data_IF_559084793562
#
_entry.id   IF_559084793562
#
_cell.length_a   1.000
_cell.length_b   1.000
_cell.length_c   1.000
_cell.angle_alpha   90.00
_cell.angle_beta   90.00
_cell.angle_gamma   90.00
#
_symmetry.space_group_name_H-M   'P 1'
#
loop_
_entity.id
_entity.type
_entity.pdbx_description
1 polymer ?
#
# COMPACT_ATOMS: atom_id res chain seq x y z
N UNK A 1 -31.85 -9.99 5.00
CA UNK A 1 -31.57 -9.20 4.32
C UNK A 1 -30.71 -9.05 4.31
N UNK A 2 -31.22 -9.16 4.17
CA UNK A 2 -30.61 -9.27 4.54
C UNK A 2 -29.86 -8.65 4.12
N UNK A 3 -29.74 -8.63 3.95
CA UNK A 3 -29.12 -8.65 4.07
C UNK A 3 -28.29 -7.80 3.43
N UNK A 4 -28.32 -8.10 3.81
CA UNK A 4 -27.45 -8.22 3.29
C UNK A 4 -27.03 -7.96 2.08
N UNK A 5 -26.76 -8.17 2.95
CA UNK A 5 -26.24 -7.79 2.35
C UNK A 5 -25.61 -7.34 1.78
N UNK A 6 -26.15 -7.45 1.69
CA UNK A 6 -25.56 -7.66 1.23
C UNK A 6 -24.75 -6.64 1.07
N UNK A 7 -25.18 -7.45 0.64
CA UNK A 7 -24.61 -7.10 0.50
C UNK A 7 -23.91 -5.84 -0.29
N UNK A 8 -23.99 -6.54 0.17
CA UNK A 8 -24.02 -6.23 -0.82
C UNK A 8 -23.15 -5.81 -1.54
N UNK A 9 -23.81 -5.92 -1.27
CA UNK A 9 -23.44 -5.60 -2.30
C UNK A 9 -22.71 -4.85 -2.51
N UNK A 10 -22.65 -4.93 -2.32
CA UNK A 10 -22.47 -4.82 -3.47
C UNK A 10 -21.39 -4.72 -3.76
N UNK A 11 -21.34 -4.88 -4.21
CA UNK A 11 -20.54 -5.36 -5.12
C UNK A 11 -19.68 -4.44 -5.65
N UNK A 12 -19.61 -3.84 -5.75
CA UNK A 12 -18.26 -2.88 -5.99
C UNK A 12 -18.61 -2.33 -5.06
N UNK A 13 -18.85 -1.71 -4.85
CA UNK A 13 -18.37 -1.00 -4.06
C UNK A 13 -17.55 -1.62 -2.44
N UNK A 14 -17.84 -2.32 -2.06
CA UNK A 14 -17.60 -3.01 -1.13
C UNK A 14 -15.52 -3.01 -1.49
N UNK A 15 -15.19 -3.38 -2.44
CA UNK A 15 -14.41 -3.35 -3.30
C UNK A 15 -13.47 -2.19 -2.92
N UNK A 16 -12.17 -2.85 -1.86
CA UNK A 16 -11.23 -1.62 -1.71
C UNK A 16 -10.12 -1.64 -2.55
N UNK A 17 -9.79 -0.73 -4.23
CA UNK A 17 -8.72 -1.49 -4.91
C UNK A 17 -7.98 -1.11 -4.85
N UNK A 18 -7.48 -0.02 -3.69
CA UNK A 18 -5.98 0.80 -3.10
C UNK A 18 -5.63 -0.46 -1.77
N UNK A 19 -6.30 -1.20 -1.28
CA UNK A 19 -5.73 -1.71 -0.20
C UNK A 19 -5.55 -3.70 -0.71
N UNK A 20 -4.27 -4.29 -0.04
CA UNK A 20 -4.16 -5.29 -0.31
C UNK A 20 -4.96 -6.31 0.32
N UNK A 21 -5.52 -7.86 -0.69
CA UNK A 21 -6.11 -8.63 0.27
C UNK A 21 -6.23 -9.08 1.26
N UNK A 22 -6.67 -10.16 2.33
CA UNK A 22 -6.38 -10.67 3.32
C UNK A 22 -5.43 -11.36 3.07
N UNK A 23 -5.19 -12.34 2.17
CA UNK A 23 -4.11 -13.07 2.11
C UNK A 23 -2.89 -12.51 1.75
N UNK A 24 -2.70 -11.76 0.69
CA UNK A 24 -1.44 -10.91 0.84
C UNK A 24 -1.15 -10.17 2.36
N UNK A 25 -2.07 -9.35 3.01
CA UNK A 25 -1.84 -8.66 4.06
C UNK A 25 -1.36 -10.09 5.38
N UNK A 26 -1.35 -10.75 5.08
CA UNK A 26 -1.14 -12.32 6.32
C UNK A 26 0.06 -12.67 5.69
N UNK A 27 0.73 -12.57 4.16
CA UNK A 27 1.89 -13.30 3.93
C UNK A 27 2.98 -11.71 3.95
N UNK A 28 2.37 -10.71 4.36
CA UNK A 28 3.26 -9.72 4.34
C UNK A 28 3.58 -9.52 5.49
N UNK A 29 2.52 -9.31 6.56
CA UNK A 29 2.68 -9.73 8.02
C UNK A 29 4.18 -10.92 8.71
N UNK A 30 4.19 -12.13 8.23
CA UNK A 30 4.89 -13.24 8.26
C UNK A 30 6.34 -12.50 7.84
N UNK A 31 6.56 -11.92 6.52
CA UNK A 31 7.73 -11.24 6.39
C UNK A 31 8.33 -9.98 7.33
N UNK A 32 7.55 -9.32 7.68
CA UNK A 32 8.04 -8.47 8.61
C UNK A 32 8.01 -9.60 9.58
N UNK A 33 7.52 -9.97 10.47
CA UNK A 33 8.00 -10.71 11.36
C UNK A 33 9.09 -11.70 11.36
N UNK A 34 9.80 -12.10 10.35
CA UNK A 34 10.72 -13.10 10.21
C UNK A 34 11.95 -12.81 9.19
N UNK A 35 11.56 -11.55 8.60
CA UNK A 35 12.36 -11.07 7.12
C UNK A 35 13.84 -10.89 8.12
N UNK A 36 14.68 -10.50 6.93
CA UNK A 36 16.33 -9.69 7.63
C UNK A 36 15.75 -8.31 7.67
N UNK A 37 16.71 -7.13 7.62
CA UNK A 37 16.98 -6.11 7.89
C UNK A 37 16.30 -5.48 6.75
N UNK A 38 16.41 -5.72 5.38
CA UNK A 38 15.34 -5.22 4.45
C UNK A 38 14.10 -5.19 4.76
N UNK A 39 13.20 -6.42 5.59
CA UNK A 39 11.56 -6.16 5.88
C UNK A 39 11.53 -5.77 7.31
N UNK A 40 12.40 -5.55 7.85
CA UNK A 40 12.35 -5.26 9.32
C UNK A 40 11.67 -3.72 9.76
N UNK A 41 10.74 -3.46 9.96
CA UNK A 41 9.76 -2.04 10.09
C UNK A 41 10.61 -1.23 10.74
N UNK A 42 11.33 -1.65 11.81
CA UNK A 42 12.24 -0.59 12.75
C UNK A 42 13.09 -0.08 11.98
N UNK A 43 13.80 -0.94 10.59
CA UNK A 43 14.83 -0.12 9.53
C UNK A 43 13.99 0.81 8.74
N UNK A 44 12.89 0.99 8.76
CA UNK A 44 12.26 1.52 7.73
C UNK A 44 13.15 3.17 7.20
N UNK A 45 13.22 3.91 8.31
CA UNK A 45 13.97 5.25 8.09
C UNK A 45 15.06 5.65 8.40
N UNK A 46 16.13 4.07 8.53
CA UNK A 46 17.26 4.20 9.29
C UNK A 46 18.43 5.01 8.91
N UNK A 47 18.36 5.09 7.45
CA UNK A 47 19.50 5.56 6.86
C UNK A 47 18.45 7.22 5.88
N UNK A 48 17.42 7.43 6.32
CA UNK A 48 16.90 8.68 5.63
C UNK A 48 17.31 9.95 6.99
N UNK A 49 17.37 11.15 6.36
CA UNK A 49 17.92 12.21 6.38
C UNK A 49 16.85 12.93 7.22
N UNK A 50 17.54 13.24 8.56
CA UNK A 50 16.97 14.00 9.45
C UNK A 50 15.85 14.70 9.04
N UNK A 51 15.97 16.14 7.98
CA UNK A 51 15.15 16.66 7.46
C UNK A 51 13.86 16.23 6.54
N UNK A 52 14.14 14.79 6.35
CA UNK A 52 13.22 14.48 5.61
C UNK A 52 11.96 13.73 6.75
N UNK A 53 13.09 13.32 7.93
CA UNK A 53 11.81 12.78 9.02
C UNK A 53 11.14 13.68 9.28
N UNK A 54 11.59 14.98 9.84
CA UNK A 54 10.74 15.55 10.40
C UNK A 54 9.81 16.95 9.85
N UNK A 55 9.93 16.55 8.12
CA UNK A 55 9.10 17.06 7.36
C UNK A 55 8.08 15.91 7.35
N UNK A 56 8.41 14.66 7.50
CA UNK A 56 6.80 13.32 7.43
C UNK A 56 5.90 13.16 8.67
N UNK A 57 7.10 13.91 9.75
CA UNK A 57 6.03 14.21 11.06
C UNK A 57 5.35 15.45 11.20
N UNK A 58 5.42 16.45 10.31
CA UNK A 58 4.87 17.66 10.56
C UNK A 58 4.59 17.98 9.04
N UNK A 59 3.78 16.57 8.56
CA UNK A 59 3.25 16.28 7.15
C UNK A 59 3.70 17.21 6.06
N UNK A 60 4.43 17.63 5.89
CA UNK A 60 5.02 18.52 4.68
C UNK A 60 4.92 17.10 4.08
N UNK A 61 5.09 15.96 3.92
CA UNK A 61 5.59 14.82 3.40
C UNK A 61 4.56 14.25 3.63
N UNK A 62 3.67 13.11 2.37
CA UNK A 62 3.23 12.13 2.69
C UNK A 62 3.54 10.66 2.71
N UNK A 63 4.10 10.08 3.79
CA UNK A 63 4.80 8.72 3.24
C UNK A 63 4.05 7.50 2.49
N UNK A 64 2.76 7.64 2.69
CA UNK A 64 2.15 6.73 2.36
C UNK A 64 1.94 6.99 0.64
N UNK A 65 1.63 8.21 -0.03
CA UNK A 65 1.24 8.84 -1.01
C UNK A 65 2.58 8.09 -1.44
N UNK A 66 4.21 8.78 -1.21
CA UNK A 66 5.51 8.10 -1.80
C UNK A 66 5.38 6.34 -2.09
N UNK A 67 5.26 5.93 -0.92
CA UNK A 67 4.83 4.03 -1.14
C UNK A 67 4.29 4.10 -2.24
N UNK A 68 3.17 4.76 -2.60
CA UNK A 68 2.00 4.27 -3.54
C UNK A 68 2.63 4.69 -4.77
N UNK A 69 3.46 5.49 -4.91
CA UNK A 69 4.31 6.24 -6.41
C UNK A 69 5.43 5.07 -6.40
N UNK A 70 5.63 4.48 -5.95
CA UNK A 70 7.22 3.68 -5.62
C UNK A 70 6.61 2.50 -6.63
N UNK A 71 4.97 2.00 -5.68
CA UNK A 71 4.45 0.82 -6.62
C UNK A 71 4.36 0.83 -7.68
N UNK A 72 3.83 2.45 -8.09
CA UNK A 72 3.57 2.54 -9.39
C UNK A 72 4.26 2.60 -10.13
N UNK A 73 5.40 3.02 -10.10
CA UNK A 73 7.06 3.36 -10.64
C UNK A 73 7.26 1.82 -10.76
N UNK A 74 6.90 0.99 -10.37
CA UNK A 74 7.05 -0.63 -10.51
C UNK A 74 6.35 -1.39 -11.16
N UNK A 75 5.19 -1.08 -11.55
CA UNK A 75 4.09 -1.42 -12.31
C UNK A 75 3.16 -2.12 -11.67
N UNK A 76 3.15 -2.10 -10.32
CA UNK A 76 3.13 -3.41 -9.12
C UNK A 76 1.06 -3.07 -8.86
N UNK A 77 0.73 -3.59 -8.28
CA UNK A 77 -0.63 -3.55 -7.89
C UNK A 77 -0.98 -3.31 -6.36
N UNK A 78 -2.09 -3.04 -5.64
CA UNK A 78 -2.21 -3.24 -4.22
C UNK A 78 -1.91 -4.59 -3.57
N UNK A 79 -1.76 -5.47 -4.13
CA UNK A 79 -1.60 -6.72 -4.05
C UNK A 79 0.31 -7.00 -4.31
N UNK A 80 0.96 -5.94 -4.87
CA UNK A 80 2.10 -6.21 -5.90
C UNK A 80 2.17 -7.07 -6.33
N UNK A 81 1.49 -7.26 -7.41
CA UNK A 81 1.50 -8.21 -8.00
C UNK A 81 1.43 -7.23 -9.84
N UNK A 82 2.31 -7.82 -10.51
CA UNK A 82 2.59 -6.67 -11.85
C UNK A 82 1.45 -6.85 -12.86
N UNK A 83 1.04 -5.48 -13.08
CA UNK A 83 -0.46 -5.08 -13.75
C UNK A 83 0.47 -4.33 -14.88
N UNK A 84 1.41 -3.27 -14.67
CA UNK A 84 2.21 -3.12 -15.87
C UNK A 84 1.71 -1.35 -15.34
N UNK A 85 2.68 -0.62 -15.38
CA UNK A 85 2.82 0.97 -15.67
C UNK A 85 1.50 1.63 -15.75
N UNK A 86 0.65 1.42 -16.95
CA UNK A 86 -0.68 2.43 -17.20
C UNK A 86 -1.44 2.35 -15.79
N UNK A 87 -1.46 0.76 -15.41
CA UNK A 87 -2.47 0.19 -14.49
C UNK A 87 -2.21 0.43 -13.18
N UNK A 88 -1.02 0.12 -12.69
CA UNK A 88 -0.61 0.55 -11.48
C UNK A 88 -0.31 2.26 -11.39
N UNK A 89 -0.52 2.71 -12.15
CA UNK A 89 -0.71 4.30 -11.85
C UNK A 89 -1.84 4.68 -11.54
N UNK A 90 -2.78 4.00 -12.36
CA UNK A 90 -4.32 4.05 -12.31
C UNK A 90 -4.67 3.99 -10.91
N UNK A 91 -4.12 2.77 -10.46
CA UNK A 91 -4.40 2.47 -8.86
C UNK A 91 -4.01 3.18 -7.98
N UNK A 92 -2.51 3.33 -7.91
CA UNK A 92 -2.20 4.21 -6.93
C UNK A 92 -2.06 5.60 -7.22
N UNK A 93 -2.40 6.17 -7.90
CA UNK A 93 -2.29 7.57 -8.46
C UNK A 93 -2.82 8.16 -8.87
N UNK A 94 -3.60 7.80 -9.86
CA UNK A 94 -4.91 8.85 -10.83
C UNK A 94 -6.17 8.80 -10.19
N UNK A 95 -6.22 7.57 -9.54
CA UNK A 95 -7.57 7.62 -9.03
C UNK A 95 -7.83 8.89 -7.91
N UNK A 96 -7.30 9.25 -7.40
CA UNK A 96 -7.26 10.58 -6.74
C UNK A 96 -8.25 11.52 -6.72
#
# INVERSE_FOLDING_TARGET
MSKTTSKEVGPRAARQPERMSEAVRQRVQEELASGGDLTNPAFLFSTTATSLLLAIVDGLIDPIRLARQTLANRGLDENGAWVGFAEAKRIHVVTR
#
